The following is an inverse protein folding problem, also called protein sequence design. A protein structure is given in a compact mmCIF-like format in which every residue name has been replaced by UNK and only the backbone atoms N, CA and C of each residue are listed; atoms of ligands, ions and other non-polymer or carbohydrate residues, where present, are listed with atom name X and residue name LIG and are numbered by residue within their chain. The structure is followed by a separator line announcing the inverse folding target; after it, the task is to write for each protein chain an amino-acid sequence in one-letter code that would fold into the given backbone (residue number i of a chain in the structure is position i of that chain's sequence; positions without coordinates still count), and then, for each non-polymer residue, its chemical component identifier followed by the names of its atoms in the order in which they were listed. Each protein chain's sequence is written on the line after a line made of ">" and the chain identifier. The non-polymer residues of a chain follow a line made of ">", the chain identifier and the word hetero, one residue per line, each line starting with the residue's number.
data_IF_774018950683
#
_entry.id   IF_774018950683
#
_cell.length_a   1.000
_cell.length_b   1.000
_cell.length_c   1.000
_cell.angle_alpha   90.00
_cell.angle_beta   90.00
_cell.angle_gamma   90.00
#
_symmetry.space_group_name_H-M   'P 1'
#
loop_
_entity.id
_entity.type
_entity.pdbx_description
1 polymer ?
#
# COMPACT_ATOMS: atom_id res chain seq x y z
N UNK A 1 15.47 -1.60 11.75
CA UNK A 1 14.49 -0.56 12.38
C UNK A 1 13.55 -1.72 12.79
N UNK A 2 12.93 -1.76 14.05
CA UNK A 2 11.65 -1.73 14.33
C UNK A 2 11.20 -1.63 13.72
N UNK A 3 9.47 -2.15 12.87
CA UNK A 3 8.64 -2.03 12.18
C UNK A 3 7.56 -1.62 13.32
N UNK A 4 6.78 -0.48 13.28
CA UNK A 4 6.01 -0.30 14.13
C UNK A 4 4.63 -1.06 13.97
N UNK A 5 4.06 -1.18 14.98
CA UNK A 5 3.02 -2.10 15.40
C UNK A 5 2.04 -1.98 14.30
N UNK A 6 1.18 -2.74 14.22
CA UNK A 6 0.15 -2.31 13.30
C UNK A 6 -1.04 -1.77 14.06
N UNK A 7 -1.26 -0.49 12.91
CA UNK A 7 -2.42 0.18 14.13
C UNK A 7 -3.84 -0.55 13.93
N UNK A 8 -4.25 -1.50 13.10
CA UNK A 8 -5.34 -2.11 13.17
C UNK A 8 -4.86 -3.84 12.88
N UNK A 9 -5.68 -4.58 13.24
CA UNK A 9 -5.34 -6.00 12.56
C UNK A 9 -6.58 -6.49 12.34
N UNK A 10 -6.85 -6.73 11.18
CA UNK A 10 -8.18 -7.18 10.62
C UNK A 10 -8.07 -8.90 10.57
N UNK A 11 -9.26 -9.41 10.59
CA UNK A 11 -9.78 -11.13 10.80
C UNK A 11 -8.91 -11.66 10.08
N UNK A 12 -8.18 -12.65 10.57
CA UNK A 12 -7.25 -13.79 9.43
C UNK A 12 -5.86 -12.82 9.00
N UNK A 13 -5.67 -12.00 10.34
CA UNK A 13 -3.89 -11.75 10.30
C UNK A 13 -3.57 -10.65 9.19
N UNK A 14 -5.11 -9.91 8.42
CA UNK A 14 -4.27 -8.37 7.73
C UNK A 14 -3.63 -7.63 8.90
N UNK A 15 -2.62 -6.88 8.49
CA UNK A 15 -2.71 -5.46 9.04
C UNK A 15 -2.27 -4.14 8.59
N UNK A 16 -3.02 -3.56 8.74
CA UNK A 16 -2.92 -2.29 8.64
C UNK A 16 -2.19 -1.32 9.33
N UNK A 17 -0.61 -0.73 8.52
CA UNK A 17 0.22 0.07 9.34
C UNK A 17 0.72 1.93 8.45
N UNK A 18 -0.04 2.84 9.45
CA UNK A 18 0.41 3.77 8.82
C UNK A 18 1.30 4.45 9.37
N UNK A 19 2.19 5.57 8.19
CA UNK A 19 3.11 6.21 8.28
C UNK A 19 2.83 7.20 9.40
N UNK A 20 3.91 7.30 10.19
CA UNK A 20 3.91 8.84 10.97
C UNK A 20 2.47 9.91 10.71
N UNK A 21 3.05 10.55 9.48
CA UNK A 21 2.61 11.95 9.21
C UNK A 21 1.09 11.45 9.06
N UNK A 22 1.02 9.95 7.87
CA UNK A 22 -0.83 9.42 7.89
C UNK A 22 -1.52 9.57 9.35
N UNK A 23 -0.76 9.11 10.49
CA UNK A 23 -1.35 9.10 11.72
C UNK A 23 -1.44 10.28 12.25
N UNK A 24 -0.48 11.33 12.03
CA UNK A 24 -0.50 12.59 12.23
C UNK A 24 -1.90 13.79 12.05
N UNK A 25 -1.79 13.24 10.64
CA UNK A 25 -2.74 13.72 9.59
C UNK A 25 -4.60 13.32 9.65
N UNK A 26 -4.67 11.76 10.07
CA UNK A 26 -6.04 11.20 10.18
C UNK A 26 -6.51 11.66 11.88
N UNK A 27 -5.61 12.09 12.71
CA UNK A 27 -6.26 12.75 13.76
C UNK A 27 -7.12 11.50 14.78
N UNK A 28 -6.05 10.15 15.03
CA UNK A 28 -6.94 9.17 15.54
C UNK A 28 -7.95 8.37 14.92
N UNK A 29 -8.28 9.00 13.68
CA UNK A 29 -8.83 8.05 12.26
C UNK A 29 -8.57 6.94 12.14
N UNK A 30 -9.37 5.57 11.99
CA UNK A 30 -9.27 4.57 11.54
C UNK A 30 -7.92 4.60 10.34
N UNK A 31 -7.13 3.63 10.06
CA UNK A 31 -6.38 3.47 8.74
C UNK A 31 -6.93 3.62 7.40
N UNK A 32 -8.12 2.87 7.16
CA UNK A 32 -8.68 2.95 6.42
C UNK A 32 -9.58 4.55 5.81
N UNK A 33 -9.17 5.37 6.44
CA UNK A 33 -9.23 6.37 6.25
C UNK A 33 -8.38 7.24 5.62
N UNK A 34 -7.54 6.96 5.02
CA UNK A 34 -6.23 7.03 4.39
C UNK A 34 -6.36 7.69 3.39
N UNK A 35 -7.36 7.45 2.50
CA UNK A 35 -8.01 8.15 1.26
C UNK A 35 -8.52 9.34 1.25
N UNK A 36 -9.14 9.67 2.57
CA UNK A 36 -9.47 11.15 2.96
C UNK A 36 -8.22 11.97 3.02
N UNK A 37 -7.07 12.03 3.19
CA UNK A 37 -6.20 12.81 2.59
C UNK A 37 -5.38 13.25 1.64
N UNK A 38 -6.42 12.78 0.89
CA UNK A 38 -6.34 13.19 -0.69
C UNK A 38 -6.36 14.70 -0.79
N UNK A 39 -5.83 15.54 -1.10
CA UNK A 39 -6.17 16.86 -1.56
C UNK A 39 -5.98 17.02 -2.54
N UNK A 40 -6.26 18.50 -3.72
CA UNK A 40 -6.27 18.46 -4.88
C UNK A 40 -4.89 19.11 -5.50
N UNK A 41 -4.26 18.29 -6.20
CA UNK A 41 -2.84 18.20 -6.79
C UNK A 41 -1.72 16.93 -6.20
N UNK A 42 -2.62 15.90 -5.31
CA UNK A 42 -2.06 15.29 -4.74
C UNK A 42 -2.11 13.60 -5.72
N UNK A 43 -1.51 12.98 -5.54
CA UNK A 43 -1.59 11.48 -6.67
C UNK A 43 -1.85 10.17 -5.62
N UNK A 44 -2.67 9.15 -5.77
CA UNK A 44 -2.63 8.09 -5.09
C UNK A 44 -1.65 7.07 -6.21
N UNK A 45 -0.38 6.57 -5.26
CA UNK A 45 0.23 5.54 -5.65
C UNK A 45 0.16 4.18 -4.91
N UNK A 46 -0.07 3.57 -5.91
CA UNK A 46 -0.44 2.19 -5.18
C UNK A 46 0.61 0.99 -5.98
N UNK A 47 0.98 0.62 -4.60
CA UNK A 47 2.52 0.03 -4.71
C UNK A 47 2.32 -1.61 -4.16
N UNK A 48 2.48 -2.41 -5.02
CA UNK A 48 2.01 -4.08 -5.00
C UNK A 48 3.21 -4.89 -5.09
N UNK A 49 3.74 -5.43 -3.84
CA UNK A 49 4.64 -6.72 -3.74
C UNK A 49 3.79 -7.82 -3.23
N UNK A 50 3.20 -8.19 -4.02
CA UNK A 50 2.11 -9.28 -4.57
C UNK A 50 2.27 -10.56 -5.82
N UNK A 51 3.51 -10.22 -6.52
CA UNK A 51 4.09 -10.90 -8.07
C UNK A 51 2.88 -10.48 -8.84
N UNK A 52 3.07 -10.56 -10.48
CA UNK A 52 1.88 -10.31 -10.87
C UNK A 52 0.72 -12.05 -11.60
N UNK A 53 -0.66 -11.59 -10.90
CA UNK A 53 -1.27 -12.26 -10.68
C UNK A 53 -2.44 -11.71 -11.36
N UNK A 54 -3.10 -12.17 -12.16
CA UNK A 54 -4.28 -12.22 -13.10
C UNK A 54 -5.62 -11.33 -12.41
N UNK A 55 -6.20 -12.46 -11.36
CA UNK A 55 -7.38 -12.17 -10.41
C UNK A 55 -6.90 -11.21 -9.56
N UNK A 56 -5.55 -10.54 -8.81
CA UNK A 56 -5.05 -9.67 -7.98
C UNK A 56 -5.19 -8.67 -8.76
N UNK A 57 -4.59 -7.97 -9.79
CA UNK A 57 -4.22 -7.02 -11.09
C UNK A 57 -5.89 -6.80 -11.19
N UNK A 58 -7.17 -7.38 -11.51
CA UNK A 58 -8.51 -6.82 -11.67
C UNK A 58 -8.75 -6.29 -10.36
N UNK A 59 -8.43 -6.76 -9.65
CA UNK A 59 -8.96 -5.82 -7.83
C UNK A 59 -8.24 -4.61 -7.67
N UNK A 60 -7.04 -4.76 -8.22
CA UNK A 60 -5.83 -3.25 -7.94
C UNK A 60 -6.58 -2.29 -9.69
N UNK A 61 -7.22 -2.83 -10.26
CA UNK A 61 -7.14 -1.75 -11.17
C UNK A 61 -8.62 -1.31 -11.03
N UNK A 62 -9.45 -1.97 -10.50
CA UNK A 62 -10.65 -1.54 -10.17
C UNK A 62 -10.83 -0.76 -9.11
N UNK A 63 -9.77 -0.78 -7.52
CA UNK A 63 -9.64 0.10 -6.79
C UNK A 63 -9.02 1.08 -7.34
N UNK A 64 -8.29 1.37 -8.06
CA UNK A 64 -7.40 2.75 -8.56
C UNK A 64 -8.33 3.25 -10.10
N UNK A 65 -9.48 2.78 -10.22
CA UNK A 65 -10.32 3.64 -11.30
C UNK A 65 -11.86 3.83 -10.34
N UNK A 66 -12.05 3.41 -9.37
CA UNK A 66 -12.88 3.97 -8.28
C UNK A 66 -12.40 5.17 -7.61
N UNK A 67 -11.20 5.00 -6.89
CA UNK A 67 -10.24 6.43 -6.28
C UNK A 67 -10.26 7.15 -7.29
N UNK A 68 -10.10 7.37 -8.63
CA UNK A 68 -9.79 8.32 -9.47
C UNK A 68 -11.09 8.53 -9.70
N UNK A 69 -12.48 8.02 -9.82
CA UNK A 69 -13.92 8.18 -10.05
C UNK A 69 -14.39 8.94 -8.76
N UNK A 70 -14.01 8.74 -7.27
CA UNK A 70 -14.65 9.32 -6.43
C UNK A 70 -13.59 10.77 -6.01
N UNK A 71 -12.66 10.92 -6.49
CA UNK A 71 -11.19 11.55 -5.95
C UNK A 71 -11.20 12.77 -7.15
N UNK A 72 -10.90 12.37 -7.91
CA UNK A 72 -10.50 13.11 -9.41
C UNK A 72 -8.79 13.24 -9.45
N UNK A 73 -8.22 12.34 -8.12
CA UNK A 73 -7.04 12.19 -8.38
C UNK A 73 -6.33 11.50 -9.09
N UNK A 74 -4.63 12.09 -9.67
CA UNK A 74 -4.30 10.72 -10.46
C UNK A 74 -4.18 9.72 -9.69
N UNK A 75 -3.85 8.41 -10.07
CA UNK A 75 -3.39 7.17 -9.89
C UNK A 75 -2.42 6.43 -10.28
N UNK A 76 -1.34 6.26 -9.94
CA UNK A 76 -0.21 5.41 -10.04
C UNK A 76 -0.19 3.89 -9.75
N UNK A 77 0.51 2.88 -10.17
CA UNK A 77 0.39 1.46 -10.12
C UNK A 77 2.17 1.06 -10.64
N UNK A 78 2.63 0.62 -9.53
CA UNK A 78 3.82 -0.09 -9.87
C UNK A 78 3.86 -1.73 -8.87
N UNK A 79 4.56 -2.58 -9.67
CA UNK A 79 4.79 -3.18 -8.67
C UNK A 79 6.02 -3.48 -8.09
N UNK A 80 6.72 -4.16 -7.17
CA UNK A 80 7.51 -4.07 -6.21
C UNK A 80 8.66 -5.15 -6.02
N UNK A 81 9.69 -5.23 -6.45
CA UNK A 81 10.59 -3.65 -6.02
C UNK A 81 10.95 -2.92 -7.23
N UNK A 82 10.28 -3.32 -8.92
CA UNK A 82 10.95 -2.81 -10.10
C UNK A 82 10.43 -1.20 -10.17
N UNK A 83 9.75 -0.63 -9.58
CA UNK A 83 8.83 0.66 -9.63
C UNK A 83 10.43 1.26 -8.60
N UNK A 84 10.85 0.77 -7.61
CA UNK A 84 12.05 1.97 -6.89
C UNK A 84 13.23 2.65 -7.86
N UNK A 85 13.17 2.04 -8.90
CA UNK A 85 14.42 2.33 -9.65
C UNK A 85 13.77 3.70 -10.81
N UNK A 86 12.73 4.04 -11.08
CA UNK A 86 11.56 4.82 -12.16
C UNK A 86 10.91 5.84 -11.90
N UNK A 87 10.46 5.49 -10.68
CA UNK A 87 9.36 6.67 -9.68
C UNK A 87 9.74 6.87 -8.50
N UNK A 88 10.76 5.85 -7.88
CA UNK A 88 11.17 6.55 -6.48
C UNK A 88 11.53 7.95 -6.24
N UNK A 89 12.30 8.57 -7.07
CA UNK A 89 12.35 9.92 -6.70
C UNK A 89 11.02 11.07 -6.55
N UNK A 90 10.39 10.68 -7.31
CA UNK A 90 9.23 10.67 -7.49
C UNK A 90 8.10 11.06 -6.35
N UNK A 91 8.44 9.57 -5.83
CA UNK A 91 7.72 9.19 -5.02
C UNK A 91 8.24 9.82 -3.18
N UNK A 92 9.71 9.84 -3.30
CA UNK A 92 10.71 10.04 -1.34
C UNK A 92 11.20 11.47 -1.58
N UNK A 93 11.56 11.75 -3.00
CA UNK A 93 12.23 13.40 -2.93
C UNK A 93 11.67 14.03 -3.78
N UNK A 94 10.65 13.94 -4.33
CA UNK A 94 9.92 15.05 -5.16
C UNK A 94 8.97 15.93 -4.17
N UNK A 95 7.70 16.46 -4.38
CA UNK A 95 7.19 17.21 -3.47
C UNK A 95 6.21 16.41 -3.19
N UNK A 96 5.47 17.04 -1.58
CA UNK A 96 4.64 15.55 -1.00
C UNK A 96 3.36 15.95 -0.64
N UNK A 97 3.70 15.60 -2.22
CA UNK A 97 1.82 15.56 -2.96
C UNK A 97 1.55 13.76 -2.98
N UNK A 98 2.27 12.58 -2.92
CA UNK A 98 1.72 11.34 -2.57
C UNK A 98 1.19 10.89 -1.68
N UNK A 99 -0.16 10.52 -2.04
CA UNK A 99 -0.80 9.39 -1.37
C UNK A 99 -0.06 7.69 -1.17
N UNK A 100 0.21 7.12 -0.66
CA UNK A 100 0.47 5.46 -1.02
C UNK A 100 0.03 4.84 -0.21
N UNK A 101 -0.36 3.29 -0.79
CA UNK A 101 -0.91 2.19 -0.17
C UNK A 101 0.43 1.07 -0.69
N UNK A 102 0.51 0.82 0.02
CA UNK A 102 1.55 0.00 -0.52
C UNK A 102 1.37 -1.70 0.35
N UNK A 103 1.18 -2.49 -0.58
CA UNK A 103 0.74 -3.91 -0.62
C UNK A 103 1.76 -5.50 -0.14
N UNK A 104 1.54 -5.64 0.96
CA UNK A 104 2.79 -7.36 0.41
C UNK A 104 1.93 -8.09 1.07
N UNK A 105 2.42 -9.56 1.20
CA UNK A 105 1.50 -10.53 1.40
C UNK A 105 2.94 -11.73 1.36
N UNK A 106 2.65 -12.58 2.20
CA UNK A 106 3.45 -13.47 2.55
C UNK A 106 3.10 -15.04 0.74
N UNK A 107 4.36 -15.21 0.37
CA UNK A 107 4.07 -16.02 -0.57
C UNK A 107 3.50 -17.39 -0.05
N UNK A 108 2.52 -17.87 -1.50
CA UNK A 108 2.07 -19.10 -1.26
C UNK A 108 2.81 -20.49 -1.18
N UNK A 109 4.24 -20.11 -2.11
CA UNK A 109 5.28 -21.00 -2.59
C UNK A 109 6.29 -20.24 -2.30
N UNK A 110 7.50 -20.20 -1.42
CA UNK A 110 8.61 -19.72 -0.79
C UNK A 110 9.53 -20.71 -1.74
N UNK A 111 10.48 -19.76 -2.38
CA UNK A 111 11.70 -20.18 -2.32
C UNK A 111 13.10 -20.41 -1.92
N UNK A 112 13.93 -21.09 -1.53
CA UNK A 112 14.80 -20.85 -0.96
C UNK A 112 15.56 -20.03 -2.36
N UNK A 113 17.01 -19.35 -1.62
CA UNK A 113 18.23 -18.50 -2.51
C UNK A 113 19.23 -19.30 -2.39
N UNK A 114 19.71 -20.16 -3.18
CA UNK A 114 21.17 -20.82 -2.84
C UNK A 114 22.33 -20.13 -2.53
N UNK A 115 22.70 -20.55 -1.18
CA UNK A 115 24.47 -19.71 -0.65
C UNK A 115 23.50 -19.15 0.21
N UNK A 116 22.09 -18.46 0.51
CA UNK A 116 21.99 -17.59 1.40
C UNK A 116 20.87 -18.23 2.40
N UNK A 117 20.69 -17.82 3.93
CA UNK A 117 20.18 -17.99 4.73
C UNK A 117 18.54 -17.52 4.96
N UNK A 118 18.25 -16.86 3.82
CA UNK A 118 17.11 -16.53 3.80
C UNK A 118 16.42 -17.07 2.76
N UNK A 119 15.01 -16.69 2.40
CA UNK A 119 14.54 -17.07 0.77
C UNK A 119 13.88 -16.16 0.01
N UNK A 120 13.82 -15.80 -1.66
CA UNK A 120 12.80 -14.93 -1.76
C UNK A 120 12.13 -14.18 -1.10
N UNK A 121 10.84 -14.60 -0.67
CA UNK A 121 9.50 -14.24 0.02
C UNK A 121 10.02 -13.25 1.38
N UNK A 122 11.17 -14.53 1.82
CA UNK A 122 11.79 -13.14 3.41
C UNK A 122 12.29 -11.87 2.67
N UNK A 123 12.98 -11.92 1.41
CA UNK A 123 14.05 -10.62 0.66
C UNK A 123 13.05 -9.94 0.36
N UNK A 124 11.94 -10.52 -0.51
CA UNK A 124 10.50 -9.33 -1.03
C UNK A 124 9.52 -8.85 0.25
N UNK A 125 9.77 -9.49 1.85
CA UNK A 125 9.20 -8.91 2.60
C UNK A 125 9.65 -7.73 3.43
N UNK A 126 11.22 -8.48 3.26
CA UNK A 126 11.91 -7.47 3.65
C UNK A 126 12.44 -6.30 2.50
N UNK A 127 12.24 -5.80 1.37
CA UNK A 127 11.71 -4.95 0.37
C UNK A 127 10.82 -4.44 0.17
N UNK A 128 9.69 -4.99 0.92
CA UNK A 128 8.54 -3.88 0.81
C UNK A 128 8.35 -3.18 2.32
N UNK A 129 8.87 -3.93 3.51
CA UNK A 129 8.76 -2.76 4.68
C UNK A 129 10.14 -2.10 4.52
N UNK A 130 11.04 -2.23 4.19
CA UNK A 130 12.40 -0.92 3.68
C UNK A 130 11.65 0.14 3.31
N UNK A 131 11.15 -0.15 2.13
CA UNK A 131 10.17 0.83 1.15
C UNK A 131 9.15 1.16 1.67
N UNK A 132 8.42 0.97 2.74
CA UNK A 132 7.78 1.45 3.62
C UNK A 132 8.16 2.47 4.27
N UNK A 133 9.40 2.12 4.89
CA UNK A 133 9.89 2.80 6.41
C UNK A 133 10.74 4.12 5.78
N UNK A 134 10.99 4.04 4.27
CA UNK A 134 11.90 4.76 3.46
C UNK A 134 10.71 6.13 3.42
N UNK A 135 9.43 5.87 2.68
CA UNK A 135 8.32 6.63 2.98
C UNK A 135 7.98 7.08 4.23
N UNK A 136 8.02 6.49 5.01
CA UNK A 136 7.94 7.10 6.55
C UNK A 136 8.92 8.05 6.94
N UNK A 137 10.02 8.15 6.72
CA UNK A 137 10.91 8.75 7.01
C UNK A 137 11.31 10.08 6.09
N UNK A 138 10.48 9.70 4.99
CA UNK A 138 10.15 11.00 4.07
C UNK A 138 9.10 11.65 4.27
N UNK A 139 8.15 11.21 5.29
CA UNK A 139 7.25 12.34 6.10
C UNK A 139 6.18 12.09 4.84
N UNK A 140 5.90 11.05 4.12
CA UNK A 140 4.99 10.51 3.12
C UNK A 140 3.55 9.90 3.85
N UNK A 141 2.40 10.52 3.32
CA UNK A 141 1.34 9.98 3.98
C UNK A 141 1.16 8.24 3.67
N UNK A 142 1.06 7.29 3.97
CA UNK A 142 1.09 6.06 3.21
C UNK A 142 0.67 4.94 4.35
N UNK A 143 0.00 3.69 3.43
CA UNK A 143 -0.48 2.75 4.64
C UNK A 143 0.09 1.29 4.04
N UNK A 144 0.54 0.56 4.87
CA UNK A 144 1.20 -0.47 4.67
C UNK A 144 0.11 -1.74 4.87
N UNK A 145 -0.32 -2.15 3.57
CA UNK A 145 -1.32 -3.57 3.87
C UNK A 145 -0.23 -4.67 4.25
N UNK A 146 -0.35 -6.10 5.11
CA UNK A 146 0.06 -6.71 4.73
C UNK A 146 -0.76 -7.88 4.96
N UNK A 147 -0.78 -8.70 3.99
CA UNK A 147 -1.74 -10.18 3.98
C UNK A 147 -0.82 -11.51 4.28
N UNK A 148 -0.96 -12.30 5.08
CA UNK A 148 -1.30 -13.68 5.12
C UNK A 148 -0.93 -14.36 3.84
N UNK A 149 -1.62 -13.97 2.68
CA UNK A 149 -1.46 -14.89 1.57
C UNK A 149 -2.18 -14.00 0.54
N UNK A 150 -1.40 -13.91 -0.76
CA UNK A 150 -2.01 -13.27 -1.63
C UNK A 150 -3.43 -14.12 -2.43
N UNK A 151 -4.07 -13.33 -1.75
CA UNK A 151 -5.54 -13.86 -1.68
C UNK A 151 -6.62 -12.65 -2.18
N UNK A 152 -7.48 -12.34 -3.16
CA UNK A 152 -8.35 -11.90 -3.72
C UNK A 152 -9.20 -11.49 -3.16
N UNK A 153 -10.53 -12.37 -2.25
CA UNK A 153 -11.31 -11.73 -1.21
C UNK A 153 -10.77 -10.92 -0.43
N UNK A 154 -9.29 -11.00 0.61
CA UNK A 154 -8.75 -10.47 1.25
C UNK A 154 -8.65 -8.71 0.73
N UNK A 155 -7.80 -9.07 -0.29
CA UNK A 155 -7.66 -7.72 -1.21
C UNK A 155 -8.90 -6.84 -1.19
N UNK A 156 -9.91 -7.42 -2.02
CA UNK A 156 -11.02 -6.69 -2.39
C UNK A 156 -11.50 -6.06 -0.85
N UNK A 157 -12.04 -6.97 0.43
CA UNK A 157 -12.35 -6.27 1.38
C UNK A 157 -11.61 -4.96 2.10
N UNK A 158 -10.02 -4.78 1.98
CA UNK A 158 -9.25 -4.05 2.23
C UNK A 158 -9.56 -2.55 1.24
N UNK A 159 -9.62 -2.84 0.02
CA UNK A 159 -9.91 -2.02 -0.93
C UNK A 159 -11.18 -1.43 -0.63
N UNK A 160 -12.04 -1.97 -0.40
CA UNK A 160 -13.44 -1.44 -0.23
C UNK A 160 -13.69 -0.81 1.25
N UNK A 161 -13.14 -1.42 2.27
CA UNK A 161 -13.23 -0.67 2.93
C UNK A 161 -12.25 0.93 3.48
N UNK A 162 -11.22 1.11 2.16
CA UNK A 162 -10.37 2.27 2.15
C UNK A 162 -11.73 3.20 1.11
N UNK A 163 -12.55 2.64 0.04
CA UNK A 163 -13.11 3.22 -1.00
C UNK A 163 -14.55 3.80 0.16
N UNK A 164 -15.15 2.99 0.89
CA UNK A 164 -16.27 3.67 1.82
C UNK A 164 -15.84 4.69 2.88
N UNK A 165 -14.49 5.33 2.67
CA UNK A 165 -14.47 6.07 3.82
C UNK A 165 -14.08 7.38 2.93
N UNK A 166 -14.42 7.45 1.66
CA UNK A 166 -14.70 8.54 0.68
C UNK A 166 -15.91 8.80 0.86
N UNK A 167 -16.59 10.23 0.64
CA UNK A 167 -17.62 10.30 0.39
C UNK A 167 -18.33 9.89 -0.58
N UNK A 168 -19.21 9.67 -0.65
CA UNK A 168 -20.01 9.29 -2.14
C UNK A 168 -20.73 10.43 -2.94
N UNK A 169 -20.14 11.01 -4.09
CA UNK A 169 -20.47 11.78 -5.30
C UNK A 169 -22.34 11.88 -5.09
N UNK A 170 -22.89 12.88 -4.70
CA UNK A 170 -24.29 12.87 -5.44
C UNK A 170 -23.81 13.38 -6.69
N UNK A 171 -24.54 12.43 -7.95
CA UNK A 171 -24.80 12.89 -9.30
C UNK A 171 -25.02 14.29 -9.77
#
# INVERSE_FOLDING_TARGET
>A
MPIAPADRSLDGRTTLTLSAAAREELHGRAPEALLTLLRRGDYLALLAYLGPDAELAEELRAFRHAVRDRTQAATMFGYGPRYLHSTGQLHKGGPNTGVFVLISATPRADLPIPGEVFSFGTLELAQALGDFASLDAAQRRALHVQMPAPDRHRLREVMDALLERLPQRSA
#
